data_IF_804817522940
#
_entry.id   IF_804817522940
#
_cell.length_a   1.000
_cell.length_b   1.000
_cell.length_c   1.000
_cell.angle_alpha   90.00
_cell.angle_beta   90.00
_cell.angle_gamma   90.00
#
_symmetry.space_group_name_H-M   'P 1'
#
loop_
_entity.id
_entity.type
_entity.pdbx_description
1 polymer ?
#
# COMPACT_ATOMS: atom_id res chain seq x y z
N UNK A 1 -9.20 15.06 43.09
CA UNK A 1 -9.53 15.22 41.63
C UNK A 1 -9.00 14.52 40.94
N UNK A 2 -10.12 14.05 39.88
CA UNK A 2 -9.51 12.63 39.26
C UNK A 2 -8.87 13.46 37.82
N UNK A 3 -7.83 13.14 37.50
CA UNK A 3 -6.56 13.99 36.81
C UNK A 3 -7.53 13.34 35.50
N UNK A 4 -8.27 14.42 34.33
CA UNK A 4 -8.48 14.32 33.33
C UNK A 4 -7.12 14.21 32.12
N UNK A 5 -7.83 13.35 31.48
CA UNK A 5 -6.99 12.23 31.01
C UNK A 5 -6.75 12.79 29.37
N UNK A 6 -6.12 13.33 28.34
CA UNK A 6 -5.85 13.95 26.98
C UNK A 6 -6.93 12.65 26.01
N UNK A 7 -7.25 14.08 25.42
CA UNK A 7 -8.12 13.42 24.76
C UNK A 7 -7.87 13.44 22.83
N UNK A 8 -6.17 13.78 22.78
CA UNK A 8 -5.96 13.89 21.19
C UNK A 8 -4.74 12.32 21.53
N UNK A 9 -4.89 12.09 20.21
CA UNK A 9 -4.33 10.70 19.97
C UNK A 9 -3.11 10.43 19.98
N UNK A 10 -2.29 9.46 20.13
CA UNK A 10 -0.65 9.07 20.13
C UNK A 10 -0.01 9.84 19.06
N UNK A 11 0.72 10.66 18.73
CA UNK A 11 1.89 11.35 18.03
C UNK A 11 2.53 10.36 17.05
N UNK A 12 1.39 10.54 15.86
CA UNK A 12 1.75 9.75 14.56
C UNK A 12 0.60 8.67 14.15
N UNK A 13 -0.31 8.15 15.23
CA UNK A 13 -1.39 7.73 15.17
C UNK A 13 -2.54 8.49 14.72
N UNK A 14 -3.34 8.30 14.04
CA UNK A 14 -4.51 8.51 13.82
C UNK A 14 -5.61 8.19 14.43
N UNK A 15 -7.05 8.78 14.62
CA UNK A 15 -8.24 8.73 14.66
C UNK A 15 -8.97 8.07 13.19
N UNK A 16 -9.81 7.47 12.78
CA UNK A 16 -10.24 7.26 11.54
C UNK A 16 -12.38 7.48 11.62
N UNK A 17 -12.69 9.11 11.90
CA UNK A 17 -13.20 8.93 11.43
C UNK A 17 -14.40 8.48 10.27
N UNK A 18 -16.04 8.26 10.20
CA UNK A 18 -16.53 7.62 9.19
C UNK A 18 -16.53 7.76 7.43
N UNK A 19 -16.11 9.40 7.54
CA UNK A 19 -15.55 9.88 6.25
C UNK A 19 -14.27 9.10 5.50
N UNK A 20 -12.96 9.34 6.56
CA UNK A 20 -11.90 8.95 6.53
C UNK A 20 -11.97 7.83 5.93
N UNK A 21 -12.60 6.90 7.00
CA UNK A 21 -12.49 5.36 7.00
C UNK A 21 -12.94 5.05 5.13
N UNK A 22 -14.11 5.62 5.28
CA UNK A 22 -14.34 5.36 3.71
C UNK A 22 -13.49 5.31 2.49
N UNK A 23 -12.87 6.08 2.91
CA UNK A 23 -11.76 6.67 1.39
C UNK A 23 -11.04 5.44 1.87
N UNK A 24 -10.55 5.34 3.11
CA UNK A 24 -9.58 3.99 3.31
C UNK A 24 -9.75 2.91 2.36
N UNK A 25 -11.38 2.12 2.98
CA UNK A 25 -11.80 1.03 2.65
C UNK A 25 -11.98 0.97 0.73
N UNK A 26 -12.12 1.98 0.41
CA UNK A 26 -12.40 2.29 -1.12
C UNK A 26 -11.06 2.02 -1.61
N UNK A 27 -9.87 2.22 -0.96
CA UNK A 27 -8.19 1.72 -1.31
C UNK A 27 -8.66 0.45 -1.01
N UNK A 28 -8.75 0.21 -0.30
CA UNK A 28 -8.58 -1.72 0.22
C UNK A 28 -9.37 -2.48 -0.18
N UNK A 29 -10.71 -2.02 -1.10
CA UNK A 29 -11.60 -2.75 -1.68
C UNK A 29 -10.70 -2.87 -3.12
N UNK A 30 -10.32 -1.49 -3.95
CA UNK A 30 -9.66 -2.05 -5.24
C UNK A 30 -8.52 -2.45 -5.26
N UNK A 31 -7.85 -2.39 -4.21
CA UNK A 31 -6.77 -3.26 -3.65
C UNK A 31 -6.65 -5.19 -3.87
N UNK A 32 -8.33 -5.65 -2.98
CA UNK A 32 -8.37 -6.78 -2.86
C UNK A 32 -8.95 -7.37 -4.20
N UNK A 33 -9.94 -6.13 -5.19
CA UNK A 33 -10.37 -6.54 -6.31
C UNK A 33 -9.47 -7.11 -7.43
N UNK A 34 -8.05 -6.08 -7.89
CA UNK A 34 -7.08 -6.32 -8.64
C UNK A 34 -6.12 -7.75 -7.57
N UNK A 35 -5.97 -7.54 -6.78
CA UNK A 35 -4.99 -8.34 -6.33
C UNK A 35 -5.88 -10.43 -6.65
N UNK A 36 -7.23 -10.41 -6.02
CA UNK A 36 -7.95 -11.63 -6.31
C UNK A 36 -8.14 -11.68 -7.91
N UNK A 37 -8.42 -10.52 -8.90
CA UNK A 37 -8.43 -11.10 -10.27
C UNK A 37 -6.94 -11.71 -10.65
N UNK A 38 -5.23 -11.62 -10.11
CA UNK A 38 -4.59 -12.33 -10.64
C UNK A 38 -4.44 -13.40 -9.85
N UNK A 39 -5.62 -13.80 -9.17
CA UNK A 39 -5.88 -15.27 -8.49
C UNK A 39 -5.05 -15.82 -6.95
N UNK A 40 -4.35 -13.92 -6.09
CA UNK A 40 -3.84 -13.93 -4.96
C UNK A 40 -4.88 -14.41 -3.92
N UNK A 41 -4.46 -15.06 -2.73
CA UNK A 41 -5.18 -15.12 -1.74
C UNK A 41 -5.18 -14.94 -0.66
N UNK A 42 -6.16 -14.05 -0.11
CA UNK A 42 -6.06 -13.09 1.32
C UNK A 42 -4.95 -13.91 2.71
N UNK A 43 -3.92 -13.18 3.02
CA UNK A 43 -3.68 -14.21 4.12
C UNK A 43 -3.75 -12.68 5.18
N UNK A 44 -3.41 -13.22 6.48
CA UNK A 44 -3.11 -12.51 7.82
C UNK A 44 -2.30 -13.02 9.03
N UNK A 45 -0.94 -12.12 9.41
CA UNK A 45 0.09 -12.74 10.26
C UNK A 45 -0.38 -12.31 11.59
N UNK A 46 -0.28 -12.28 12.66
CA UNK A 46 -0.25 -11.62 13.83
C UNK A 46 0.35 -10.25 13.98
N UNK A 47 -0.35 -9.64 14.67
CA UNK A 47 0.77 -8.24 15.28
C UNK A 47 1.91 -8.29 15.91
N UNK A 48 1.44 -9.14 16.61
CA UNK A 48 2.84 -9.42 17.76
C UNK A 48 3.83 -10.67 16.83
N UNK A 49 5.18 -10.21 16.64
CA UNK A 49 6.04 -11.09 16.37
C UNK A 49 6.93 -11.41 17.42
N UNK A 50 7.73 -12.61 16.97
CA UNK A 50 9.17 -12.69 17.99
C UNK A 50 10.36 -11.37 17.14
N UNK A 51 10.79 -10.11 18.14
CA UNK A 51 11.87 -9.20 17.25
C UNK A 51 12.85 -10.04 16.73
N UNK A 52 13.66 -11.05 17.44
CA UNK A 52 14.53 -11.63 16.50
C UNK A 52 14.27 -11.89 15.05
N UNK A 53 13.19 -11.83 14.20
CA UNK A 53 13.00 -11.99 12.97
C UNK A 53 13.08 -10.61 11.85
N UNK A 54 12.66 -9.35 12.76
CA UNK A 54 13.57 -8.40 11.97
C UNK A 54 14.82 -7.70 12.23
N UNK A 55 14.99 -8.14 13.61
CA UNK A 55 16.43 -7.41 13.74
C UNK A 55 17.46 -8.36 12.84
N UNK A 56 17.08 -9.78 12.28
CA UNK A 56 18.28 -10.63 11.38
C UNK A 56 18.25 -9.97 10.41
N UNK A 57 17.51 -9.25 9.68
CA UNK A 57 16.92 -8.79 7.62
C UNK A 57 16.36 -7.61 7.25
N UNK A 58 15.68 -6.93 8.38
CA UNK A 58 15.00 -5.54 8.13
C UNK A 58 15.93 -4.75 7.40
N UNK A 59 17.32 -4.83 7.92
CA UNK A 59 18.30 -3.71 7.75
C UNK A 59 18.23 -2.53 9.18
N UNK A 60 19.41 -1.92 9.39
CA UNK A 60 20.04 -1.20 10.36
C UNK A 60 18.46 -0.42 10.55
N UNK A 61 18.20 0.09 9.59
CA UNK A 61 16.90 1.32 10.52
C UNK A 61 16.10 1.06 10.54
N UNK A 62 15.35 -0.55 9.72
CA UNK A 62 13.66 -0.96 10.42
C UNK A 62 14.07 -1.93 11.24
N UNK A 63 14.80 -2.93 11.52
CA UNK A 63 14.98 -3.51 12.73
C UNK A 63 15.95 -3.59 13.59
N UNK A 64 16.18 -2.21 13.99
CA UNK A 64 17.09 -1.69 14.93
C UNK A 64 16.22 -0.49 15.55
N UNK A 65 16.26 0.51 14.64
CA UNK A 65 16.07 2.06 14.98
C UNK A 65 14.75 2.17 15.51
N UNK A 66 13.79 1.54 14.37
CA UNK A 66 12.14 2.07 14.01
C UNK A 66 11.42 0.76 14.73
N UNK A 67 12.07 -0.35 14.89
CA UNK A 67 11.52 -1.60 15.52
C UNK A 67 10.64 -1.06 16.48
N UNK A 68 9.65 -1.58 17.39
CA UNK A 68 8.34 -1.16 18.75
C UNK A 68 8.70 -2.69 19.38
N UNK A 69 9.78 -2.76 20.85
CA UNK A 69 10.24 -3.75 21.08
C UNK A 69 9.32 -3.69 22.58
N UNK A 70 9.16 -4.98 23.14
CA UNK A 70 8.85 -5.01 24.17
C UNK A 70 8.82 -6.32 25.16
N UNK A 71 9.16 -6.33 25.96
CA UNK A 71 9.28 -7.65 27.12
C UNK A 71 7.64 -8.08 27.67
N UNK A 72 7.32 -9.56 27.16
CA UNK A 72 6.21 -10.22 28.36
C UNK A 72 6.62 -10.69 29.12
N UNK A 73 5.76 -11.24 29.51
CA UNK A 73 5.60 -12.13 30.82
C UNK A 73 6.60 -13.49 31.11
N UNK A 74 6.92 -13.68 29.98
CA UNK A 74 7.62 -14.71 30.13
C UNK A 74 8.99 -14.52 30.35
N UNK A 75 9.52 -13.42 29.40
CA UNK A 75 10.85 -12.36 29.49
C UNK A 75 11.49 -12.87 27.99
N UNK A 76 10.60 -13.03 27.11
CA UNK A 76 10.50 -12.81 25.77
C UNK A 76 10.71 -11.24 24.72
N UNK A 77 11.06 -10.99 24.20
CA UNK A 77 11.29 -9.74 23.50
C UNK A 77 10.43 -10.27 21.95
N UNK A 78 9.31 -9.61 22.26
CA UNK A 78 8.48 -9.37 20.79
C UNK A 78 8.42 -8.09 20.75
N UNK A 79 8.02 -7.88 19.56
CA UNK A 79 7.94 -6.41 18.26
C UNK A 79 6.20 -6.22 18.06
N UNK A 80 5.85 -5.33 17.79
CA UNK A 80 4.94 -5.15 16.93
C UNK A 80 5.24 -4.77 15.55
N UNK A 81 4.73 -5.43 14.36
CA UNK A 81 5.51 -5.45 13.20
C UNK A 81 5.46 -4.49 12.56
N UNK A 82 6.99 -4.17 11.77
CA UNK A 82 6.93 -2.95 11.03
C UNK A 82 6.93 -3.19 10.24
N UNK A 83 6.62 -4.36 8.83
CA UNK A 83 6.58 -4.75 7.76
C UNK A 83 6.48 -6.17 7.77
N UNK A 84 5.77 -6.54 6.80
CA UNK A 84 5.04 -7.77 6.28
C UNK A 84 6.04 -9.12 6.46
N UNK A 85 7.17 -8.70 5.26
CA UNK A 85 8.22 -9.55 4.74
C UNK A 85 8.66 -10.93 5.65
N UNK A 86 9.27 -10.64 6.80
CA UNK A 86 9.70 -11.38 7.17
C UNK A 86 8.91 -12.85 8.42
N UNK A 87 7.60 -11.81 8.69
CA UNK A 87 6.16 -12.60 9.05
C UNK A 87 5.57 -13.12 8.20
N UNK A 88 5.86 -13.12 6.73
CA UNK A 88 4.95 -13.86 6.06
C UNK A 88 6.01 -15.48 5.69
N UNK A 89 7.20 -14.61 5.20
CA UNK A 89 8.43 -15.86 5.42
C UNK A 89 8.43 -16.74 6.49
N UNK A 90 8.38 -16.40 7.21
CA UNK A 90 7.92 -17.45 8.87
C UNK A 90 6.44 -17.92 8.14
N UNK A 91 5.76 -17.78 7.87
CA UNK A 91 4.63 -18.34 7.74
C UNK A 91 4.06 -19.35 6.45
N UNK A 92 5.22 -19.01 5.45
CA UNK A 92 5.49 -19.66 4.11
C UNK A 92 6.12 -20.94 4.71
N UNK A 93 7.22 -20.63 5.38
CA UNK A 93 8.25 -21.26 5.61
C UNK A 93 7.26 -23.14 6.16
N UNK A 94 6.42 -22.87 6.79
CA UNK A 94 5.42 -23.62 7.92
C UNK A 94 4.75 -24.56 6.57
N UNK A 95 4.40 -23.81 5.55
CA UNK A 95 3.64 -24.50 4.62
C UNK A 95 4.11 -24.99 3.09
N UNK A 96 5.37 -24.50 3.01
CA UNK A 96 6.27 -24.77 1.32
C UNK A 96 6.27 -25.81 0.78
N UNK A 97 6.49 -27.03 1.72
CA UNK A 97 6.69 -28.49 1.08
C UNK A 97 5.16 -28.83 0.66
N UNK A 98 4.66 -28.35 1.78
CA UNK A 98 2.80 -29.11 1.40
C UNK A 98 2.19 -28.46 0.37
N UNK A 99 2.56 -27.03 0.03
CA UNK A 99 1.31 -26.48 -0.82
C UNK A 99 1.76 -26.59 -2.07
N UNK A 100 0.87 -26.50 -3.02
CA UNK A 100 1.53 -26.02 -4.88
C UNK A 100 1.91 -24.80 -4.93
N UNK A 101 2.67 -24.78 -5.69
CA UNK A 101 3.65 -23.54 -6.27
C UNK A 101 2.56 -22.73 -7.96
N UNK A 102 3.01 -22.14 -7.96
CA UNK A 102 3.22 -20.99 -7.08
C UNK A 102 2.40 -20.92 -5.87
N UNK A 103 2.94 -19.88 -4.99
CA UNK A 103 2.02 -19.30 -3.87
C UNK A 103 2.01 -17.93 -4.19
N UNK A 104 0.59 -17.77 -4.29
CA UNK A 104 0.45 -16.41 -4.66
C UNK A 104 -0.63 -15.87 -3.55
N UNK A 105 -0.14 -14.72 -2.69
CA UNK A 105 -0.30 -14.56 -1.19
C UNK A 105 -0.64 -13.11 -1.49
N UNK A 106 -1.51 -12.31 -0.85
CA UNK A 106 -1.60 -10.68 -0.84
C UNK A 106 -2.34 -11.18 1.05
N UNK A 107 -1.78 -9.24 1.28
CA UNK A 107 -2.43 -9.02 3.23
C UNK A 107 -2.86 -7.57 3.31
N UNK A 108 -3.68 -7.63 3.39
CA UNK A 108 -3.77 -5.88 3.84
C UNK A 108 -3.60 -5.79 5.41
N UNK A 109 -2.75 -4.91 6.10
CA UNK A 109 -2.62 -4.62 7.58
C UNK A 109 -2.01 -3.77 7.62
N UNK A 110 -1.61 -3.52 8.81
CA UNK A 110 -1.59 -2.02 10.16
C UNK A 110 -0.35 -2.49 10.27
N UNK A 111 0.87 -1.87 10.73
CA UNK A 111 2.54 -1.89 10.50
C UNK A 111 2.20 -0.58 12.16
N UNK A 112 3.75 -0.73 12.85
CA UNK A 112 3.97 0.29 13.79
C UNK A 112 5.56 0.40 13.60
N UNK A 113 6.00 2.00 13.29
CA UNK A 113 7.33 2.24 13.14
C UNK A 113 7.34 3.04 14.05
N UNK A 114 8.65 2.46 14.62
CA UNK A 114 8.81 4.15 15.96
C UNK A 114 9.92 5.31 14.92
N UNK A 115 8.93 5.49 14.35
CA UNK A 115 10.14 7.17 13.15
C UNK A 115 9.06 7.83 13.67
N UNK A 116 9.43 9.35 12.66
CA UNK A 116 9.62 10.36 13.41
C UNK A 116 8.32 11.02 12.43
N UNK A 117 6.95 11.09 13.17
CA UNK A 117 6.29 11.54 11.81
C UNK A 117 6.24 12.77 10.78
N UNK A 118 6.12 12.11 9.66
CA UNK A 118 5.70 13.54 8.68
C UNK A 118 4.76 13.43 7.65
N UNK A 119 4.72 14.30 6.66
CA UNK A 119 3.70 14.21 5.32
C UNK A 119 3.73 12.75 4.68
N UNK A 120 2.94 11.78 4.90
CA UNK A 120 2.56 10.37 4.34
C UNK A 120 3.78 9.05 4.78
N UNK A 121 3.84 9.57 6.04
CA UNK A 121 4.33 8.32 6.83
C UNK A 121 4.00 8.65 8.25
N UNK A 122 3.08 7.91 8.77
CA UNK A 122 2.67 8.02 10.61
C UNK A 122 3.37 6.78 11.12
N UNK A 123 3.52 6.75 12.41
CA UNK A 123 3.96 5.68 13.49
C UNK A 123 3.30 4.37 13.03
N UNK A 124 1.90 4.40 13.07
CA UNK A 124 0.88 3.83 12.57
C UNK A 124 0.23 3.72 11.11
N UNK A 125 0.33 3.20 10.25
CA UNK A 125 -0.23 3.06 9.14
C UNK A 125 -0.37 1.61 8.26
N UNK A 126 -1.03 1.53 7.48
CA UNK A 126 -1.69 0.17 6.67
C UNK A 126 -1.00 0.18 4.97
N UNK A 127 -1.06 -1.05 5.02
CA UNK A 127 0.38 -1.86 3.67
C UNK A 127 -0.62 -2.65 3.16
N UNK A 128 -0.60 -3.00 1.93
CA UNK A 128 -1.11 -4.27 0.99
C UNK A 128 0.39 -5.10 0.61
N UNK A 129 0.44 -5.60 0.57
CA UNK A 129 1.81 -6.71 0.63
C UNK A 129 1.18 -7.95 -0.32
N UNK A 130 2.02 -8.15 -1.19
CA UNK A 130 1.36 -8.98 -2.32
C UNK A 130 2.95 -9.67 -2.95
N UNK A 131 2.88 -10.96 -3.06
CA UNK A 131 4.71 -12.37 -2.73
C UNK A 131 3.54 -13.42 -3.63
N UNK A 132 4.99 -13.32 -4.89
CA UNK A 132 4.59 -14.81 -5.41
C UNK A 132 5.69 -15.67 -4.47
N UNK A 133 5.36 -17.36 -3.86
CA UNK A 133 6.57 -17.59 -3.56
C UNK A 133 7.03 -19.18 -4.49
N UNK A 134 8.16 -19.58 -4.64
CA UNK A 134 8.08 -20.73 -5.06
C UNK A 134 8.65 -20.72 -6.82
N UNK A 135 9.08 -19.40 -7.53
CA UNK A 135 9.01 -19.24 -8.52
C UNK A 135 10.29 -18.06 -8.86
N UNK A 136 11.20 -18.76 -9.38
CA UNK A 136 12.69 -18.12 -9.55
C UNK A 136 12.50 -17.87 -10.97
N UNK A 137 11.70 -17.28 -11.76
CA UNK A 137 11.77 -17.78 -13.14
C UNK A 137 11.12 -15.69 -14.14
N UNK A 138 11.18 -15.57 -15.05
CA UNK A 138 10.70 -14.32 -15.46
C UNK A 138 9.29 -14.18 -15.63
N UNK A 139 8.46 -15.42 -15.50
CA UNK A 139 6.95 -14.86 -16.06
C UNK A 139 6.70 -14.55 -13.88
N UNK A 140 7.41 -14.87 -12.91
CA UNK A 140 6.90 -14.05 -11.54
C UNK A 140 7.34 -12.69 -11.47
N UNK A 141 8.30 -12.50 -12.13
CA UNK A 141 8.78 -10.64 -11.86
C UNK A 141 7.94 -10.14 -12.63
N UNK A 142 7.63 -10.64 -14.03
CA UNK A 142 7.01 -9.89 -14.75
C UNK A 142 5.23 -9.72 -14.58
N UNK A 143 4.46 -10.94 -14.04
CA UNK A 143 3.74 -10.62 -13.27
C UNK A 143 3.25 -10.02 -12.20
N UNK A 144 4.70 -9.81 -11.31
CA UNK A 144 4.27 -8.90 -9.89
C UNK A 144 4.48 -7.64 -10.71
N UNK A 145 5.19 -6.68 -11.75
CA UNK A 145 4.97 -5.84 -12.28
C UNK A 145 3.82 -5.51 -12.99
N UNK A 146 3.32 -6.30 -13.97
CA UNK A 146 1.98 -6.06 -14.13
C UNK A 146 1.23 -5.89 -13.12
N UNK A 147 0.93 -6.62 -12.16
CA UNK A 147 0.42 -6.50 -10.71
C UNK A 147 0.24 -5.17 -10.01
N UNK A 148 1.60 -4.32 -9.73
CA UNK A 148 1.75 -2.97 -9.49
C UNK A 148 1.28 -2.49 -10.20
N UNK A 149 1.30 -2.45 -11.51
CA UNK A 149 0.63 -1.03 -13.14
C UNK A 149 -0.43 -1.55 -13.08
N UNK A 150 -1.04 -2.56 -12.15
CA UNK A 150 -2.64 -2.51 -12.57
C UNK A 150 -3.33 -2.26 -11.58
N UNK A 151 -2.56 -2.36 -10.31
CA UNK A 151 -2.79 -1.60 -8.89
C UNK A 151 -3.31 -0.14 -8.70
N UNK A 152 -2.13 0.34 -9.76
CA UNK A 152 -2.26 2.03 -10.12
C UNK A 152 -3.45 2.70 -10.47
N UNK A 153 -3.61 1.55 -12.29
CA UNK A 153 -4.64 1.81 -12.82
C UNK A 153 -5.85 1.52 -12.44
N UNK A 154 -6.01 0.74 -11.69
CA UNK A 154 -7.89 0.12 -11.36
C UNK A 154 -8.10 1.87 -10.15
N UNK A 155 -7.66 3.14 -10.07
CA UNK A 155 -8.06 3.96 -9.63
C UNK A 155 -8.49 4.68 -11.19
N UNK A 156 -7.90 5.11 -12.45
CA UNK A 156 -8.00 5.66 -13.47
C UNK A 156 -7.60 6.87 -13.18
N UNK A 157 -6.35 6.81 -12.83
CA UNK A 157 -5.89 7.84 -13.07
C UNK A 157 -5.24 8.92 -14.49
N UNK A 158 -4.71 9.82 -14.10
CA UNK A 158 -4.29 10.28 -15.75
C UNK A 158 -3.13 10.21 -16.39
N UNK A 159 -2.91 9.59 -17.37
CA UNK A 159 -1.92 9.42 -18.12
C UNK A 159 -0.95 10.09 -18.05
N UNK A 160 0.35 8.85 -17.88
CA UNK A 160 1.60 9.74 -17.08
C UNK A 160 1.99 10.31 -15.52
N UNK A 161 0.90 9.49 -14.89
CA UNK A 161 0.83 10.37 -13.53
C UNK A 161 1.53 10.05 -12.48
N UNK A 162 1.95 8.72 -13.48
CA UNK A 162 3.56 8.01 -12.08
C UNK A 162 4.09 7.65 -13.29
N UNK A 163 4.94 7.01 -12.50
CA UNK A 163 6.31 6.25 -13.19
C UNK A 163 6.29 4.87 -12.67
N UNK A 164 6.94 3.95 -13.17
CA UNK A 164 7.60 2.52 -12.96
C UNK A 164 8.96 2.63 -12.96
N UNK A 165 9.92 2.90 -12.04
CA UNK A 165 11.32 2.13 -12.42
C UNK A 165 12.30 1.00 -12.14
N UNK A 166 12.88 0.83 -12.83
CA UNK A 166 13.14 -0.43 -13.10
C UNK A 166 14.68 -0.46 -12.97
N UNK A 167 15.18 -1.35 -11.60
CA UNK A 167 16.26 -1.54 -12.18
C UNK A 167 16.81 -3.15 -11.86
N UNK A 168 17.97 -3.85 -11.63
CA UNK A 168 18.61 -5.23 -10.63
C UNK A 168 19.95 -4.98 -10.16
N UNK A 169 19.59 -5.36 -9.03
CA UNK A 169 20.42 -6.34 -8.00
C UNK A 169 21.77 -6.60 -9.08
N UNK A 170 21.53 -7.72 -9.44
CA UNK A 170 22.68 -8.11 -10.35
C UNK A 170 23.41 -7.24 -11.72
N UNK A 171 22.71 -6.07 -12.15
CA UNK A 171 23.28 -5.32 -12.75
C UNK A 171 23.91 -4.21 -12.08
N UNK A 172 23.71 -4.33 -10.52
CA UNK A 172 24.27 -3.37 -9.92
C UNK A 172 25.93 -4.25 -9.52
N UNK A 173 25.23 -5.62 -9.34
CA UNK A 173 27.00 -6.58 -9.07
C UNK A 173 28.09 -6.45 -10.25
N UNK A 174 27.23 -6.78 -11.13
CA UNK A 174 27.79 -6.55 -12.51
C UNK A 174 28.90 -5.19 -12.63
N UNK A 175 28.54 -3.96 -12.21
CA UNK A 175 28.93 -2.90 -12.09
C UNK A 175 30.41 -2.94 -11.18
N UNK A 176 29.82 -3.69 -10.37
CA UNK A 176 31.16 -3.82 -9.12
C UNK A 176 31.74 -5.42 -9.73
N UNK A 177 31.84 -6.01 -9.98
CA UNK A 177 32.33 -6.43 -11.01
C UNK A 177 33.45 -5.86 -11.65
N UNK A 178 33.24 -5.45 -12.48
CA UNK A 178 34.06 -4.67 -13.35
C UNK A 178 34.93 -3.64 -12.64
N UNK A 179 33.98 -2.98 -11.80
CA UNK A 179 35.37 -1.96 -10.51
C UNK A 179 36.18 -2.94 -10.08
N UNK A 180 36.42 -3.86 -10.16
CA UNK A 180 37.32 -5.08 -8.91
C UNK A 180 37.53 -4.25 -7.61
N UNK A 181 36.07 -4.10 -6.91
CA UNK A 181 36.33 -3.97 -5.79
C UNK A 181 36.04 -5.04 -4.12
N UNK A 182 37.15 -4.76 -3.64
CA UNK A 182 36.71 -5.65 -2.04
C UNK A 182 35.61 -4.92 -1.78
N UNK A 183 34.90 -6.34 -0.77
CA UNK A 183 33.87 -6.39 -0.40
C UNK A 183 33.20 -5.34 0.83
N UNK A 184 34.23 -4.58 1.31
CA UNK A 184 33.85 -3.69 2.40
C UNK A 184 33.67 -2.22 1.37
N UNK A 185 34.57 -2.23 0.53
CA UNK A 185 33.90 -0.82 -0.46
C UNK A 185 32.76 -0.70 -1.62
N UNK A 186 32.58 -1.85 -1.70
CA UNK A 186 31.16 -2.24 -2.07
C UNK A 186 29.84 -1.97 -1.13
N UNK A 187 30.17 -2.31 0.23
CA UNK A 187 28.86 -2.22 0.95
C UNK A 187 29.03 -0.70 0.88
N UNK A 188 30.02 0.23 1.26
CA UNK A 188 30.04 1.45 1.37
C UNK A 188 29.74 2.21 0.25
N UNK A 189 29.86 2.02 -1.15
CA UNK A 189 29.65 2.79 -2.27
C UNK A 189 28.08 2.20 -3.01
N UNK A 190 27.67 1.06 -1.86
CA UNK A 190 26.03 0.92 -2.01
C UNK A 190 24.99 1.76 -1.32
N UNK A 191 25.69 2.19 0.02
CA UNK A 191 25.14 2.74 0.60
C UNK A 191 25.29 4.43 -0.01
N UNK A 192 26.21 4.65 -0.27
CA UNK A 192 26.43 6.23 -1.23
C UNK A 192 25.39 6.26 -2.23
N UNK A 193 25.40 5.53 -2.96
CA UNK A 193 24.79 5.20 -4.00
C UNK A 193 23.18 5.20 -3.63
N UNK A 194 23.04 5.17 -2.72
CA UNK A 194 21.07 4.87 -2.12
C UNK A 194 20.72 6.27 -1.79
N UNK A 195 22.07 7.23 -1.54
CA UNK A 195 22.12 8.60 -1.37
C UNK A 195 22.27 9.43 -2.61
N UNK A 196 22.69 8.99 -3.92
CA UNK A 196 22.68 9.59 -5.04
C UNK A 196 21.67 10.51 -5.44
N UNK A 197 20.73 10.71 -4.89
CA UNK A 197 19.07 11.52 -5.17
C UNK A 197 19.61 12.82 -4.37
N UNK A 198 20.06 12.33 -2.57
CA UNK A 198 20.04 13.36 -2.25
C UNK A 198 21.21 14.31 -1.69
N UNK A 199 22.10 14.07 -2.59
CA UNK A 199 24.07 14.66 -2.43
C UNK A 199 23.92 15.88 -3.52
N UNK A 200 24.96 16.54 -3.81
CA UNK A 200 25.03 17.53 -4.35
C UNK A 200 25.90 16.30 -5.37
N UNK A 201 26.65 16.55 -6.88
CA UNK A 201 27.29 15.97 -7.75
C UNK A 201 28.42 16.00 -6.99
N UNK A 202 29.00 16.98 -6.61
CA UNK A 202 30.55 17.50 -5.74
C UNK A 202 30.66 16.87 -4.69
N UNK A 203 29.81 16.79 -3.51
CA UNK A 203 29.92 16.00 -2.76
C UNK A 203 29.99 14.29 -2.27
N UNK A 204 28.86 14.25 -3.52
CA UNK A 204 29.01 12.45 -4.23
C UNK A 204 30.13 12.32 -4.83
N UNK A 205 30.89 12.86 -5.75
CA UNK A 205 32.46 12.90 -6.18
C UNK A 205 33.22 12.47 -5.05
N UNK A 206 33.18 13.49 -3.90
CA UNK A 206 34.16 13.71 -2.85
C UNK A 206 34.22 12.39 -1.93
N UNK A 207 32.62 11.79 -1.34
CA UNK A 207 32.37 10.82 -0.56
C UNK A 207 33.14 9.79 -1.68
N UNK A 208 32.76 9.19 -2.71
CA UNK A 208 33.51 7.96 -3.61
C UNK A 208 35.31 8.29 -3.59
N UNK A 209 35.78 9.30 -3.59
CA UNK A 209 37.31 9.18 -3.18
C UNK A 209 37.28 9.19 -1.67
N UNK A 210 37.03 9.54 -1.04
CA UNK A 210 36.81 9.50 0.26
C UNK A 210 37.09 7.29 0.55
N UNK A 211 36.13 6.65 -0.24
CA UNK A 211 35.81 5.27 -0.36
C UNK A 211 37.23 5.13 -0.55
N UNK A 212 38.06 5.75 -1.62
CA UNK A 212 39.47 5.55 -2.25
C UNK A 212 39.37 5.19 -3.62
N UNK A 213 37.87 5.20 -4.01
CA UNK A 213 38.26 4.85 -5.66
C UNK A 213 39.04 5.49 -6.77
N UNK A 214 39.30 4.92 -7.31
CA UNK A 214 40.17 5.79 -8.73
C UNK A 214 39.53 6.89 -9.39
N UNK A 215 39.96 7.26 -9.95
CA UNK A 215 38.95 8.71 -11.01
C UNK A 215 38.64 7.91 -12.22
N UNK A 216 39.27 6.14 -12.82
CA UNK A 216 38.59 6.12 -13.59
C UNK A 216 37.19 4.92 -12.74
N UNK A 217 37.08 4.64 -11.78
CA UNK A 217 36.34 4.15 -11.12
C UNK A 217 34.90 4.68 -10.68
N UNK A 218 35.34 6.37 -10.05
CA UNK A 218 34.44 7.12 -10.65
C UNK A 218 33.54 7.98 -11.58
N UNK A 219 34.75 7.90 -13.07
CA UNK A 219 33.93 7.74 -14.30
C UNK A 219 32.75 6.79 -14.19
N UNK A 220 33.04 5.62 -14.31
CA UNK A 220 31.93 4.55 -14.49
C UNK A 220 31.43 4.54 -13.65
N UNK A 221 31.18 4.35 -11.91
CA UNK A 221 30.36 5.10 -11.39
C UNK A 221 28.66 6.15 -11.76
N UNK A 222 29.70 7.45 -12.31
CA UNK A 222 28.99 8.55 -12.77
C UNK A 222 28.07 8.14 -13.97
N UNK A 223 29.04 7.25 -14.96
CA UNK A 223 28.25 6.90 -16.28
C UNK A 223 27.28 5.86 -16.21
N UNK A 224 27.14 5.50 -15.20
CA UNK A 224 25.51 4.50 -15.00
C UNK A 224 25.30 4.59 -14.56
N UNK A 225 25.30 5.81 -13.10
CA UNK A 225 24.09 6.37 -12.33
C UNK A 225 23.49 7.87 -13.36
N UNK A 226 23.74 8.11 -14.46
CA UNK A 226 23.43 9.10 -15.36
C UNK A 226 23.18 8.18 -16.81
N UNK A 227 22.81 7.20 -17.01
CA UNK A 227 22.19 6.59 -17.72
C UNK A 227 20.98 6.73 -17.93
N UNK A 228 20.62 7.67 -19.48
CA UNK A 228 19.32 7.61 -19.64
C UNK A 228 18.41 6.30 -19.95
N UNK A 229 18.72 5.20 -20.35
CA UNK A 229 18.09 4.34 -20.78
C UNK A 229 19.54 3.27 -20.87
N UNK A 230 18.80 1.81 -21.25
CA UNK A 230 20.03 1.00 -21.15
C UNK A 230 20.53 0.96 -22.28
N UNK A 231 19.90 1.44 -23.20
CA UNK A 231 21.04 1.42 -24.64
C UNK A 231 22.45 2.74 -24.43
N UNK A 232 21.66 3.81 -23.91
CA UNK A 232 22.66 4.76 -23.37
C UNK A 232 24.03 4.15 -22.24
N UNK A 233 23.62 3.05 -21.44
CA UNK A 233 24.04 2.56 -20.31
C UNK A 233 25.19 1.65 -20.87
N UNK A 234 24.94 1.21 -22.32
CA UNK A 234 25.39 0.15 -22.94
C UNK A 234 26.45 0.51 -23.56
N UNK A 235 26.19 2.01 -24.22
CA UNK A 235 27.21 2.48 -24.92
C UNK A 235 28.49 3.21 -24.11
N UNK A 236 27.98 3.67 -23.08
CA UNK A 236 28.85 4.89 -22.23
C UNK A 236 29.83 3.63 -21.25
N UNK A 237 29.13 2.04 -21.23
CA UNK A 237 29.77 1.22 -20.29
C UNK A 237 29.83 -0.34 -20.94
N UNK A 238 30.44 -0.41 -22.32
CA UNK A 238 30.42 -1.43 -23.44
C UNK A 238 30.31 -2.80 -22.96
N UNK A 239 31.37 -2.88 -21.67
CA UNK A 239 31.35 -4.16 -20.75
C UNK A 239 30.20 -4.54 -20.47
N UNK A 240 29.49 -4.07 -20.22
CA UNK A 240 27.88 -4.22 -19.82
C UNK A 240 27.26 -4.87 -21.52
N UNK A 241 27.41 -4.76 -22.10
CA UNK A 241 26.26 -5.13 -23.00
C UNK A 241 26.08 -6.51 -23.19
N UNK A 242 26.73 -7.66 -23.08
CA UNK A 242 26.49 -9.20 -22.91
C UNK A 242 26.57 -9.62 -21.69
N UNK A 243 26.19 -9.13 -20.54
CA UNK A 243 25.40 -9.26 -19.45
C UNK A 243 24.12 -9.55 -19.08
N UNK A 244 24.09 -10.70 -18.62
CA UNK A 244 22.51 -11.67 -18.19
C UNK A 244 21.83 -10.20 -17.67
N UNK A 245 22.13 -9.69 -17.04
CA UNK A 245 21.16 -9.02 -16.12
C UNK A 245 20.51 -8.02 -17.40
N UNK A 246 21.82 -7.09 -18.45
CA UNK A 246 21.36 -6.42 -19.32
C UNK A 246 20.01 -6.65 -19.97
N UNK A 247 20.20 -8.22 -20.36
CA UNK A 247 19.30 -8.83 -21.40
C UNK A 247 17.59 -9.36 -20.55
N UNK A 248 17.93 -9.52 -18.82
CA UNK A 248 16.82 -10.05 -18.18
C UNK A 248 15.84 -8.38 -18.52
N UNK A 249 16.42 -7.22 -17.84
CA UNK A 249 16.06 -5.91 -17.84
C UNK A 249 15.06 -5.69 -19.03
N UNK A 250 15.79 -5.58 -20.82
CA UNK A 250 15.46 -5.03 -22.39
C UNK A 250 14.07 -6.38 -22.15
N UNK A 251 14.29 -7.90 -21.73
CA UNK A 251 13.26 -8.39 -21.95
C UNK A 251 11.96 -7.93 -20.89
N UNK A 252 12.16 -7.42 -19.85
CA UNK A 252 10.88 -6.90 -18.72
C UNK A 252 10.12 -6.16 -19.55
N UNK A 253 11.20 -4.63 -19.87
CA UNK A 253 10.85 -3.58 -20.17
C UNK A 253 10.20 -3.75 -21.75
N UNK A 254 10.48 -4.75 -22.57
CA UNK A 254 9.85 -4.93 -23.88
C UNK A 254 8.17 -5.79 -23.68
N UNK A 255 8.41 -6.73 -22.85
CA UNK A 255 6.99 -7.30 -22.49
C UNK A 255 6.20 -6.58 -22.07
N UNK A 256 6.35 -5.57 -21.03
CA UNK A 256 5.37 -4.55 -20.44
C UNK A 256 5.16 -3.95 -21.19
N UNK A 257 5.77 -3.16 -22.28
CA UNK A 257 5.87 -2.45 -23.64
C UNK A 257 4.56 -2.75 -24.54
N UNK A 258 4.92 -4.12 -24.76
CA UNK A 258 3.67 -4.67 -25.65
C UNK A 258 2.76 -5.47 -25.30
N UNK A 259 2.57 -5.24 -23.39
CA UNK A 259 1.24 -5.46 -23.15
C UNK A 259 0.37 -4.21 -22.64
N UNK A 260 1.20 -2.83 -23.34
CA UNK A 260 0.88 -2.04 -23.44
C UNK A 260 1.08 -0.64 -22.24
N UNK A 261 2.18 -1.06 -21.32
CA UNK A 261 2.27 -0.16 -20.14
C UNK A 261 3.76 1.18 -20.72
N UNK A 262 3.91 0.82 -21.91
CA UNK A 262 5.08 1.72 -22.37
C UNK A 262 5.48 2.83 -21.47
N UNK A 263 3.85 3.94 -21.59
CA UNK A 263 3.98 5.53 -21.31
C UNK A 263 4.09 5.20 -19.59
N UNK A 264 4.12 3.75 -19.10
CA UNK A 264 4.75 4.17 -17.37
C UNK A 264 6.01 3.67 -16.92
N UNK A 265 7.04 3.06 -17.53
CA UNK A 265 7.97 2.57 -17.70
C UNK A 265 9.36 3.29 -17.35
N UNK A 266 10.29 3.46 -16.60
CA UNK A 266 11.45 4.00 -16.88
C UNK A 266 12.83 2.72 -16.11
N UNK A 267 13.56 2.86 -17.13
CA UNK A 267 15.24 2.45 -16.69
C UNK A 267 15.61 3.55 -15.86
N UNK A 268 15.92 3.07 -14.55
CA UNK A 268 16.33 3.98 -13.38
C UNK A 268 18.21 3.01 -12.96
N UNK A 269 19.09 3.56 -13.20
CA UNK A 269 20.35 3.03 -12.70
C UNK A 269 20.29 3.19 -11.21
N UNK A 270 20.04 4.64 -11.18
CA UNK A 270 20.11 4.90 -9.77
C UNK A 270 19.30 4.50 -8.99
N UNK A 271 18.16 3.79 -8.90
CA UNK A 271 17.29 2.93 -8.18
C UNK A 271 17.96 2.14 -7.41
N UNK A 272 18.59 2.13 -6.31
CA UNK A 272 18.96 1.50 -5.57
C UNK A 272 18.37 1.25 -3.50
N UNK A 273 17.73 0.05 -3.99
CA UNK A 273 16.70 0.10 -2.60
C UNK A 273 17.83 -0.46 -1.37
N UNK A 274 17.10 0.93 -0.24
CA UNK A 274 17.73 -0.06 1.07
C UNK A 274 17.86 -1.23 2.04
N UNK A 275 17.26 -2.20 1.42
CA UNK A 275 16.74 -3.18 1.98
C UNK A 275 17.95 -4.18 1.37
N UNK A 276 18.56 -4.78 2.70
CA UNK A 276 19.86 -6.14 1.99
C UNK A 276 18.88 -7.73 1.62
N UNK A 277 17.76 -7.50 1.61
CA UNK A 277 17.16 -8.80 1.26
C UNK A 277 17.47 -8.85 0.07
N UNK A 278 17.30 -7.82 -1.19
CA UNK A 278 17.03 -7.84 -2.35
C UNK A 278 18.22 -8.19 -2.92
N UNK A 279 18.22 -9.46 -4.26
CA UNK A 279 19.23 -10.17 -4.96
C UNK A 279 18.79 -10.17 -6.39
N UNK A 280 17.58 -9.51 -7.00
CA UNK A 280 17.16 -9.50 -8.22
C UNK A 280 16.47 -8.40 -8.62
N UNK A 281 16.02 -8.39 -9.74
CA UNK A 281 14.88 -7.45 -10.16
C UNK A 281 14.52 -6.59 -8.64
N UNK A 282 14.62 -5.46 -8.90
CA UNK A 282 13.95 -4.04 -8.22
C UNK A 282 13.54 -3.08 -8.51
N UNK A 283 12.11 -2.52 -7.94
CA UNK A 283 11.34 -1.84 -8.99
C UNK A 283 10.74 -0.74 -7.84
N UNK A 284 10.11 0.31 -8.38
CA UNK A 284 9.37 1.54 -7.29
C UNK A 284 9.16 2.40 -7.81
N UNK A 285 7.37 2.48 -7.51
CA UNK A 285 6.75 3.63 -8.38
C UNK A 285 6.55 4.66 -7.99
N UNK A 286 6.44 5.86 -8.35
CA UNK A 286 7.01 7.07 -8.08
C UNK A 286 5.56 7.90 -8.98
N UNK A 287 5.42 8.88 -7.98
CA UNK A 287 4.07 9.94 -7.88
C UNK A 287 4.31 11.01 -8.77
N UNK A 288 4.55 11.21 -10.12
CA UNK A 288 5.07 12.53 -10.91
C UNK A 288 4.15 13.87 -10.70
N UNK A 289 3.51 13.82 -10.25
CA UNK A 289 2.86 15.20 -9.78
C UNK A 289 3.86 15.91 -8.96
N UNK A 290 3.68 17.40 -9.93
CA UNK A 290 4.89 18.56 -9.27
C UNK A 290 4.93 18.56 -7.82
N UNK A 291 3.83 18.83 -6.47
CA UNK A 291 3.78 18.77 -5.57
C UNK A 291 4.06 17.56 -4.59
N UNK A 292 4.28 16.09 -5.09
CA UNK A 292 4.48 15.12 -4.65
C UNK A 292 5.47 14.18 -5.31
N UNK A 293 6.05 14.45 -5.79
CA UNK A 293 7.38 13.54 -6.53
C UNK A 293 8.12 12.93 -5.80
N UNK A 294 7.28 11.64 -5.27
CA UNK A 294 8.44 10.74 -4.55
C UNK A 294 7.84 9.28 -4.87
N UNK A 295 8.77 8.14 -4.26
CA UNK A 295 7.70 7.37 -4.38
C UNK A 295 7.16 6.78 -3.52
N UNK A 296 6.19 6.04 -3.82
CA UNK A 296 4.90 5.33 -3.54
C UNK A 296 5.39 4.43 -2.77
N UNK A 297 5.49 3.14 -3.51
CA UNK A 297 5.52 2.06 -3.30
C UNK A 297 6.79 1.40 -3.97
N UNK A 298 7.50 0.53 -3.39
CA UNK A 298 8.60 -0.81 -4.51
C UNK A 298 8.23 -1.92 -4.26
N UNK A 299 8.78 -3.00 -4.83
CA UNK A 299 9.49 -4.49 -4.64
C UNK A 299 10.27 -4.79 -5.22
N UNK A 300 10.40 -6.19 -5.13
CA UNK A 300 11.68 -6.74 -5.51
C UNK A 300 11.43 -8.21 -5.40
N UNK A 301 12.83 -9.04 -5.88
CA UNK A 301 13.18 -10.06 -5.51
C UNK A 301 13.96 -10.14 -4.01
N UNK A 302 13.67 -11.30 -3.77
CA UNK A 302 14.03 -11.58 -2.41
C UNK A 302 13.91 -13.32 -2.06
N UNK A 303 15.03 -14.00 -2.27
CA UNK A 303 15.43 -15.41 -2.44
C UNK A 303 15.83 -15.61 -1.11
N UNK A 304 16.89 -15.34 -0.09
CA UNK A 304 17.13 -15.78 1.11
C UNK A 304 16.52 -15.61 2.62
N UNK A 305 15.61 -15.06 2.77
CA UNK A 305 15.04 -15.10 4.12
C UNK A 305 14.47 -16.28 4.33
N UNK A 306 13.72 -17.64 3.64
CA UNK A 306 13.18 -18.62 4.21
C UNK A 306 14.39 -19.20 5.00
N UNK A 307 15.92 -18.83 5.13
CA UNK A 307 17.01 -19.98 5.62
C UNK A 307 16.95 -19.21 6.56
N UNK A 308 16.58 -18.12 7.21
CA UNK A 308 16.14 -17.56 8.68
C UNK A 308 15.52 -18.65 9.62
N UNK A 309 14.63 -19.51 9.10
CA UNK A 309 13.57 -20.31 9.52
C UNK A 309 14.07 -21.73 9.64
N UNK A 310 15.24 -22.24 9.38
CA UNK A 310 15.86 -23.46 9.36
C UNK A 310 15.11 -24.53 7.61
N UNK A 311 14.52 -23.81 7.25
CA UNK A 311 13.70 -24.79 6.07
C UNK A 311 14.68 -24.31 4.88
N UNK A 312 14.15 -24.87 3.72
CA UNK A 312 14.74 -24.94 2.25
C UNK A 312 14.35 -23.51 1.81
N UNK A 313 15.37 -22.79 1.54
CA UNK A 313 15.27 -21.64 0.32
C UNK A 313 14.04 -22.11 -0.14
N UNK A 314 13.45 -20.94 -0.28
CA UNK A 314 12.99 -20.33 -1.54
C UNK A 314 12.53 -19.09 -2.48
N UNK A 315 12.39 -19.08 -3.46
CA UNK A 315 12.08 -17.67 -4.40
C UNK A 315 11.29 -17.11 -4.18
N UNK A 316 11.46 -15.59 -4.21
CA UNK A 316 9.92 -14.68 -3.54
C UNK A 316 9.98 -13.35 -4.11
N UNK A 317 9.35 -13.26 -4.87
CA UNK A 317 8.94 -11.71 -5.17
C UNK A 317 7.96 -10.97 -4.81
N UNK A 318 8.03 -9.79 -4.84
CA UNK A 318 6.56 -8.71 -3.88
C UNK A 318 6.84 -7.38 -3.76
N UNK A 319 5.72 -6.53 -3.63
CA UNK A 319 5.85 -5.68 -3.53
C UNK A 319 4.89 -5.24 -2.03
N UNK A 320 4.71 -3.56 -2.03
CA UNK A 320 4.03 -3.06 -0.68
C UNK A 320 3.66 -1.31 -0.96
N UNK A 321 2.17 -1.17 -1.22
CA UNK A 321 2.15 -0.07 -0.99
C UNK A 321 1.41 0.46 0.26
N UNK A 322 1.60 1.51 0.50
CA UNK A 322 1.40 1.95 2.18
C UNK A 322 0.14 3.05 1.58
N UNK A 323 -1.05 2.92 2.52
CA UNK A 323 -2.38 3.45 2.46
C UNK A 323 -2.14 5.33 2.17
N UNK A 324 -1.11 5.72 2.93
CA UNK A 324 -1.10 7.09 3.12
C UNK A 324 -0.41 7.64 2.28
N UNK A 325 0.55 6.91 1.63
CA UNK A 325 1.36 8.05 0.58
C UNK A 325 0.22 7.34 -0.44
N UNK A 326 -0.58 6.44 -1.06
CA UNK A 326 -1.59 6.27 -2.00
C UNK A 326 -2.68 7.17 -1.87
N UNK A 327 -2.77 7.69 -0.61
CA UNK A 327 -4.14 8.48 -0.70
C UNK A 327 -3.81 9.66 -1.29
N UNK A 328 -2.46 10.16 -0.99
CA UNK A 328 -1.99 11.36 -1.08
C UNK A 328 -2.17 11.49 -3.08
N UNK A 329 -1.31 10.08 -3.21
CA UNK A 329 -1.49 10.50 -4.83
C UNK A 329 -2.86 10.12 -5.59
N UNK A 330 -4.04 9.79 -4.87
CA UNK A 330 -5.57 9.75 -5.19
C UNK A 330 -5.66 11.63 -4.71
N UNK A 331 -5.71 12.23 -3.79
CA UNK A 331 -5.70 13.48 -3.86
C UNK A 331 -5.11 14.71 -4.55
N UNK A 332 -4.03 14.63 -4.87
CA UNK A 332 -2.90 15.67 -6.00
C UNK A 332 -3.64 15.17 -7.13
N UNK A 333 -4.13 13.80 -7.71
CA UNK A 333 -4.99 13.62 -8.84
C UNK A 333 -6.02 14.09 -9.17
N UNK A 334 -6.56 14.71 -8.40
CA UNK A 334 -8.35 14.90 -7.68
C UNK A 334 -8.99 13.20 -8.27
N UNK A 335 -8.78 12.08 -7.82
CA UNK A 335 -9.29 11.08 -7.98
C UNK A 335 -9.76 10.62 -7.01
N UNK A 336 -9.66 10.99 -6.05
CA UNK A 336 -10.73 10.64 -4.84
C UNK A 336 -12.04 10.56 -4.76
N UNK A 337 -13.05 9.19 -4.82
CA UNK A 337 -14.41 9.58 -5.29
C UNK A 337 -15.23 10.49 -4.04
N UNK A 338 -15.46 11.30 -4.64
CA UNK A 338 -16.64 12.32 -4.06
C UNK A 338 -17.81 10.97 -3.26
N UNK A 339 -17.53 11.10 -1.52
CA UNK A 339 -18.54 10.58 -0.83
C UNK A 339 -19.20 11.25 0.01
N UNK A 340 -20.76 10.66 -0.09
CA UNK A 340 -21.62 10.95 1.20
C UNK A 340 -21.92 9.32 1.28
N UNK A 341 -21.21 9.17 2.35
CA UNK A 341 -21.52 7.29 2.96
C UNK A 341 -22.63 7.11 3.20
N UNK A 342 -23.73 8.44 3.23
CA UNK A 342 -24.93 8.03 3.86
C UNK A 342 -26.10 8.12 2.66
N UNK A 343 -25.71 8.64 1.50
CA UNK A 343 -26.12 8.92 0.25
C UNK A 343 -27.55 7.67 -0.10
N UNK A 344 -26.82 6.35 0.45
CA UNK A 344 -27.73 5.20 -0.03
C UNK A 344 -28.69 4.88 1.31
N UNK A 345 -28.64 5.67 2.72
CA UNK A 345 -29.49 5.31 4.07
C UNK A 345 -30.66 6.03 4.20
N UNK A 346 -31.32 5.62 4.31
CA UNK A 346 -32.83 6.03 4.69
C UNK A 346 -32.89 6.37 6.09
N UNK A 347 -33.70 7.82 6.37
CA UNK A 347 -33.52 7.63 8.11
C UNK A 347 -35.43 7.58 8.15
N UNK A 348 -35.58 6.85 9.15
CA UNK A 348 -37.11 6.56 9.74
C UNK A 348 -37.11 7.02 10.66
N UNK A 349 -37.29 8.43 11.12
CA UNK A 349 -37.75 9.46 12.48
C UNK A 349 -39.16 8.76 13.09
N UNK A 350 -39.17 8.67 14.26
CA UNK A 350 -40.45 8.75 15.26
C UNK A 350 -40.98 9.92 14.84
N UNK A 351 -42.11 9.83 14.60
CA UNK A 351 -43.33 10.97 13.83
C UNK A 351 -44.15 10.94 14.92
N UNK A 352 -44.78 9.64 16.38
CA UNK A 352 -45.85 9.92 16.84
C UNK A 352 -45.02 8.73 18.01
N UNK A 353 -45.39 8.94 19.23
CA UNK A 353 -44.94 7.79 20.19
C UNK A 353 -45.76 6.94 20.26
N UNK A 354 -47.10 6.99 19.87
CA UNK A 354 -47.80 5.87 19.36
C UNK A 354 -47.52 5.01 18.48
N UNK A 355 -46.71 5.72 17.51
CA UNK A 355 -46.21 4.81 16.29
C UNK A 355 -44.40 3.97 16.45
N UNK A 356 -44.00 4.02 17.81
CA UNK A 356 -43.07 3.33 18.25
C UNK A 356 -42.77 2.19 17.41
N UNK A 357 -43.72 1.36 18.53
CA UNK A 357 -43.76 0.18 17.60
C UNK A 357 -43.96 -0.40 16.34
N UNK A 358 -44.34 0.30 15.43
CA UNK A 358 -44.66 0.24 14.29
C UNK A 358 -43.46 0.80 13.34
N UNK A 359 -42.80 1.73 14.10
CA UNK A 359 -41.69 2.04 13.46
C UNK A 359 -40.35 1.02 13.43
N UNK A 360 -40.46 0.36 15.08
CA UNK A 360 -39.64 -0.89 14.54
C UNK A 360 -39.80 -1.68 14.08
N UNK A 361 -40.96 -2.14 13.50
CA UNK A 361 -41.77 -3.37 12.51
C UNK A 361 -41.09 -2.91 11.18
N UNK A 362 -41.53 -1.17 10.73
CA UNK A 362 -41.13 -1.09 9.47
C UNK A 362 -40.10 -0.88 9.34
N UNK A 363 -39.15 -0.46 10.62
CA UNK A 363 -37.32 -0.67 10.42
C UNK A 363 -36.98 -2.27 10.20
N UNK A 364 -37.51 -3.06 10.65
CA UNK A 364 -37.11 -4.37 10.79
C UNK A 364 -37.20 -4.96 9.57
N UNK A 365 -39.03 -4.41 8.54
CA UNK A 365 -39.73 -4.94 7.30
C UNK A 365 -38.49 -4.58 6.22
N UNK A 366 -38.01 -2.60 5.94
CA UNK A 366 -37.10 -2.28 5.06
C UNK A 366 -35.85 -2.90 5.39
N UNK A 367 -34.76 -3.08 6.32
CA UNK A 367 -33.52 -3.87 6.73
C UNK A 367 -33.48 -5.35 6.14
N UNK A 368 -35.16 -6.31 6.35
CA UNK A 368 -34.53 -7.59 5.28
C UNK A 368 -34.66 -7.22 4.09
N UNK A 369 -35.21 -6.25 3.40
CA UNK A 369 -35.05 -5.59 1.59
C UNK A 369 -33.56 -5.48 1.62
N UNK A 370 -32.71 -5.59 2.12
CA UNK A 370 -31.30 -4.76 2.54
C UNK A 370 -31.08 -3.42 2.22
N UNK A 371 -32.03 -2.61 2.40
CA UNK A 371 -32.06 -1.29 2.87
C UNK A 371 -31.15 -1.06 4.22
N UNK A 372 -30.32 -0.17 4.04
CA UNK A 372 -29.72 0.66 5.58
C UNK A 372 -30.42 1.55 6.15
N UNK A 373 -31.37 0.88 6.82
CA UNK A 373 -32.25 2.23 7.70
C UNK A 373 -31.36 2.47 9.03
N UNK A 374 -31.19 3.94 9.39
CA UNK A 374 -31.19 4.36 10.67
C UNK A 374 -32.57 5.00 11.09
N UNK A 375 -32.97 4.59 12.18
CA UNK A 375 -33.89 4.77 12.92
C UNK A 375 -33.27 5.92 13.85
N UNK A 376 -34.68 6.66 14.08
CA UNK A 376 -35.05 7.79 15.21
C UNK A 376 -34.81 7.23 16.47
N UNK A 377 -34.44 7.41 17.07
CA UNK A 377 -34.65 7.21 18.67
C UNK A 377 -35.58 8.24 19.86
N UNK A 378 -35.40 9.62 19.11
CA UNK A 378 -36.77 10.53 19.97
C UNK A 378 -37.62 11.25 19.03
N UNK A 379 -38.35 11.40 19.66
CA UNK A 379 -39.64 11.78 19.31
C UNK A 379 -39.37 13.40 18.25
N UNK A 380 -38.82 13.71 16.98
CA UNK A 380 -39.03 14.49 16.33
C UNK A 380 -40.83 15.00 15.04
N UNK A 381 -40.58 16.12 15.34
CA UNK A 381 -41.39 17.16 14.48
C UNK A 381 -40.80 16.85 13.15
N UNK A 382 -41.80 16.40 11.94
CA UNK A 382 -41.36 16.66 10.03
C UNK A 382 -40.40 17.22 9.73
N UNK A 383 -40.20 18.48 10.05
CA UNK A 383 -39.43 19.96 9.95
C UNK A 383 -38.17 19.40 10.80
N UNK A 384 -37.68 19.14 11.39
CA UNK A 384 -36.53 18.42 12.18
C UNK A 384 -36.35 17.15 11.87
N UNK A 385 -36.57 16.19 11.57
CA UNK A 385 -36.37 15.25 10.73
C UNK A 385 -35.76 15.05 9.33
N UNK A 386 -36.42 16.27 8.78
CA UNK A 386 -35.84 16.40 7.39
C UNK A 386 -34.36 17.34 8.06
N UNK A 387 -34.74 18.21 8.49
CA UNK A 387 -32.96 19.22 8.89
C UNK A 387 -32.17 18.32 9.58
N UNK A 388 -31.93 17.03 10.20
CA UNK A 388 -31.26 16.03 10.48
C UNK A 388 -30.92 15.54 9.27
N UNK A 389 -31.84 14.91 8.41
CA UNK A 389 -31.77 13.88 7.17
C UNK A 389 -30.65 14.27 6.51
N UNK A 390 -30.81 15.92 6.33
CA UNK A 390 -29.93 16.88 5.47
C UNK A 390 -28.52 16.94 5.83
N UNK A 391 -28.52 17.51 6.78
CA UNK A 391 -27.38 17.41 7.87
C UNK A 391 -26.37 16.61 7.73
N UNK A 392 -26.89 15.57 7.80
CA UNK A 392 -26.13 14.45 8.07
C UNK A 392 -26.08 13.57 6.59
N UNK A 393 -26.30 13.93 5.34
CA UNK A 393 -26.35 13.93 4.56
C UNK A 393 -27.12 12.30 3.90
N UNK A 394 -27.99 12.08 4.41
CA UNK A 394 -28.70 10.75 4.42
C UNK A 394 -29.80 10.71 3.35
N UNK A 395 -29.55 9.87 2.31
CA UNK A 395 -30.52 10.31 0.69
C UNK A 395 -31.97 9.89 1.04
N UNK A 396 -32.70 9.09 1.74
CA UNK A 396 -34.23 9.05 2.02
C UNK A 396 -34.50 9.58 3.20
N UNK A 397 -35.78 9.65 3.47
CA UNK A 397 -36.21 9.80 4.97
C UNK A 397 -37.61 8.91 4.27
N UNK A 398 -37.90 8.07 5.46
CA UNK A 398 -39.12 7.26 5.57
C UNK A 398 -40.16 7.91 6.60
N UNK A 399 -41.36 8.44 6.45
CA UNK A 399 -42.12 8.89 6.97
C UNK A 399 -43.45 8.06 7.08
N UNK A 400 -43.75 7.82 8.60
CA UNK A 400 -44.80 7.20 8.69
C UNK A 400 -45.25 7.85 10.53
N UNK A 401 -46.29 8.91 9.75
CA UNK A 401 -46.97 9.62 11.20
C UNK A 401 -48.51 9.21 11.33
N UNK A 402 -49.33 9.85 11.67
CA UNK A 402 -50.24 8.77 12.12
C UNK A 402 -51.35 8.98 11.43
N UNK A 403 -51.04 9.95 10.27
CA UNK A 403 -52.03 9.80 9.17
C UNK A 403 -51.71 9.01 8.06
N UNK A 404 -50.48 8.62 7.78
CA UNK A 404 -49.70 7.07 7.41
C UNK A 404 -50.15 6.40 7.47
N UNK A 405 -50.14 6.19 9.04
CA UNK A 405 -50.91 4.83 9.63
C UNK A 405 -52.05 4.43 9.84
N UNK A 406 -52.81 5.54 9.78
CA UNK A 406 -54.16 5.23 9.73
C UNK A 406 -55.05 4.88 8.27
N UNK A 407 -54.03 5.12 7.16
CA UNK A 407 -54.49 5.27 5.69
C UNK A 407 -53.27 3.61 5.32
N UNK A 408 -52.77 3.10 5.89
CA UNK A 408 -52.26 1.54 6.18
C UNK A 408 -50.63 2.25 5.23
N UNK A 409 -50.19 3.32 4.91
CA UNK A 409 -49.21 3.22 3.82
C UNK A 409 -47.91 3.66 5.06
N UNK A 410 -46.85 4.00 4.02
CA UNK A 410 -45.38 5.17 4.36
C UNK A 410 -45.19 5.81 3.19
N UNK A 411 -44.39 6.35 3.29
CA UNK A 411 -43.55 7.44 2.21
C UNK A 411 -42.43 7.23 2.57
N UNK A 412 -41.54 7.06 1.10
CA UNK A 412 -39.79 7.77 1.04
C UNK A 412 -39.83 8.92 0.34
N UNK A 413 -39.25 9.74 1.04
CA UNK A 413 -38.79 10.59 0.10
C UNK A 413 -37.18 10.76 -0.25
N UNK A 414 -36.88 11.27 -1.24
CA UNK A 414 -35.85 11.24 -1.68
C UNK A 414 -35.35 12.29 -1.51
N UNK A 415 -33.90 12.62 -0.93
CA UNK A 415 -33.78 14.09 -0.13
C UNK A 415 -32.64 14.77 -1.28
N UNK A 416 -32.96 14.55 -2.04
CA UNK A 416 -31.76 15.08 -3.33
C UNK A 416 -33.00 15.66 -4.29
N UNK A 417 -33.82 14.64 -4.78
CA UNK A 417 -34.86 15.33 -5.88
C UNK A 417 -35.91 15.81 -4.91
N UNK A 418 -36.50 15.60 -3.71
CA UNK A 418 -37.51 16.17 -2.96
C UNK A 418 -38.77 14.98 -3.41
N UNK A 419 -38.36 14.12 -4.69
CA UNK A 419 -39.54 13.20 -4.62
C UNK A 419 -40.07 11.90 -3.82
N UNK A 420 -40.93 12.12 -3.82
CA UNK A 420 -41.67 11.22 -2.85
C UNK A 420 -42.78 10.10 -3.04
N UNK A 421 -42.40 8.61 -2.91
CA UNK A 421 -43.07 7.60 -3.20
C UNK A 421 -43.53 6.68 -2.17
N UNK A 422 -44.84 6.47 -2.13
CA UNK A 422 -45.53 6.09 -1.41
C UNK A 422 -45.95 4.24 -1.41
N UNK A 423 -45.71 4.07 -0.42
CA UNK A 423 -46.22 2.04 -0.41
C UNK A 423 -47.07 1.68 0.76
N UNK A 424 -47.13 0.56 0.59
CA UNK A 424 -47.96 -0.36 1.34
C UNK A 424 -47.32 -0.34 2.92
N UNK A 425 -48.34 -0.42 4.53
CA UNK A 425 -47.39 -0.75 5.37
C UNK A 425 -47.66 -2.24 5.63
N UNK A 426 -48.69 -2.70 5.06
CA UNK A 426 -48.46 -4.24 5.33
C UNK A 426 -47.57 -5.41 4.50
#
# INVERSE_FOLDING_TARGET
MSKILSNQEVKGTKDWLPGEFFVRNYIFSKWREVCLSYGFSEYLTPILENADIYRAKSGEDIGIKELMVFTDQAGRDLAIRPEMTPSVSRMVSKIYQSSPKPLKLFSIANFVRNEKPQRGRNREFWQLNCDVFGENNFLSDLEILQLSLDLMLAFNPPKKSFVLKINSRKLIDDLFALLNLPENKKIALTRLMDKYAKLSKGDFVKSMKEIGLSENNVKRIDDFLNAESIDDLVDKITELKNRGSIEEIKKIMKNLSDLGYQEYLLFSPSLIRGFDYYDGLIFEIFDNHKDNNRAMFGGGRYNGLAELFGSVSFPAIGFAPGDETFKIFLESWNILPQVNIYQDNYYLPLLSEKLADENFILAKKLRSENKKVEQGLNLLKIGKALEYANKKGLGKIVILGEEEFDKKIYKIKDMQSGQEKVFDLN
#
